data_IF_828495911507
#
_entry.id   IF_828495911507
#
_cell.length_a   1.000
_cell.length_b   1.000
_cell.length_c   1.000
_cell.angle_alpha   90.00
_cell.angle_beta   90.00
_cell.angle_gamma   90.00
#
_symmetry.space_group_name_H-M   'P 1'
#
loop_
_entity.id
_entity.type
_entity.pdbx_description
1 polymer ?
#
# COMPACT_ATOMS: atom_id res chain seq x y z
N UNK A 1 19.68 -2.28 -14.28
CA UNK A 1 18.52 -2.26 -13.25
C UNK A 1 18.32 -3.10 -11.94
N UNK A 2 18.72 -2.04 -11.16
CA UNK A 2 18.38 -2.88 -9.56
C UNK A 2 17.04 -3.13 -9.19
N UNK A 3 16.75 -4.42 -9.18
CA UNK A 3 15.78 -5.12 -8.34
C UNK A 3 15.66 -4.41 -6.88
N UNK A 4 14.70 -3.76 -6.88
CA UNK A 4 14.82 -3.06 -5.35
C UNK A 4 13.69 -4.07 -4.61
N UNK A 5 14.24 -4.93 -3.72
CA UNK A 5 13.48 -6.05 -3.59
C UNK A 5 12.68 -5.43 -1.96
N UNK A 6 11.16 -4.86 -1.64
CA UNK A 6 10.72 -4.59 -0.39
C UNK A 6 10.54 -5.67 0.38
N UNK A 7 10.81 -5.87 1.22
CA UNK A 7 10.49 -6.58 2.49
C UNK A 7 9.40 -6.10 3.50
N UNK A 8 8.01 -6.94 3.34
CA UNK A 8 7.50 -6.70 4.54
C UNK A 8 7.84 -6.76 6.50
N UNK A 9 8.43 -6.20 6.97
CA UNK A 9 8.23 -5.97 7.94
C UNK A 9 7.57 -6.28 9.24
N UNK A 10 6.36 -5.66 9.17
CA UNK A 10 5.10 -5.61 10.17
C UNK A 10 4.39 -4.39 10.64
N UNK A 11 3.76 -4.40 11.36
CA UNK A 11 2.77 -3.08 11.41
C UNK A 11 2.69 -2.83 13.13
N UNK A 12 2.73 -1.86 13.42
CA UNK A 12 2.41 -1.25 14.58
C UNK A 12 1.00 -0.86 14.81
N UNK A 13 -0.28 -1.19 15.71
CA UNK A 13 -1.31 -0.11 15.82
C UNK A 13 -1.13 0.39 16.89
N UNK A 14 -1.13 2.03 16.28
CA UNK A 14 -1.23 2.87 17.54
C UNK A 14 -2.57 3.63 18.00
N UNK A 15 -2.84 4.81 19.27
CA UNK A 15 -4.10 4.97 19.08
C UNK A 15 -4.62 5.74 18.49
N UNK A 16 -5.14 5.30 17.25
CA UNK A 16 -5.83 5.90 15.87
C UNK A 16 -5.02 6.05 14.43
N UNK A 17 -4.23 5.38 13.98
CA UNK A 17 -3.13 5.25 13.14
C UNK A 17 -2.56 3.60 13.54
N UNK A 18 -2.39 3.28 12.35
CA UNK A 18 -1.40 2.12 12.04
C UNK A 18 0.25 2.67 11.03
N UNK A 19 0.89 2.32 11.68
CA UNK A 19 1.95 2.28 10.86
C UNK A 19 2.67 1.02 10.51
N UNK A 20 3.42 1.01 9.35
CA UNK A 20 3.28 -0.46 8.31
C UNK A 20 4.78 -0.19 8.09
N UNK A 21 5.38 -1.35 8.33
CA UNK A 21 7.23 -1.26 8.46
C UNK A 21 7.70 -2.08 6.99
N UNK A 22 8.25 -1.12 5.96
CA UNK A 22 8.81 -1.69 5.04
C UNK A 22 10.15 -1.78 4.44
N UNK A 23 11.38 -2.51 4.29
CA UNK A 23 12.58 -2.68 4.49
C UNK A 23 13.02 -2.73 2.50
N UNK A 24 13.36 -1.84 2.01
CA UNK A 24 13.78 -2.05 0.78
C UNK A 24 15.16 -2.24 0.80
N UNK A 25 15.54 -3.52 0.27
CA UNK A 25 17.34 -4.27 -0.37
C UNK A 25 17.54 -3.32 -1.52
N UNK A 26 18.04 -2.21 -1.54
CA UNK A 26 18.90 -1.64 -2.32
C UNK A 26 20.21 -2.15 -2.56
N UNK A 27 20.91 -1.37 -2.39
CA UNK A 27 22.68 -1.01 -2.27
C UNK A 27 22.51 -0.88 -0.73
N UNK A 28 22.22 0.13 -0.23
CA UNK A 28 21.80 0.15 1.10
C UNK A 28 20.29 0.07 1.72
N UNK A 29 20.34 -1.05 2.60
CA UNK A 29 19.28 -1.43 3.21
C UNK A 29 18.47 -0.15 3.76
N UNK A 30 17.44 0.31 3.31
CA UNK A 30 16.61 1.51 3.68
C UNK A 30 14.95 0.91 4.45
N UNK A 31 14.90 1.11 5.89
CA UNK A 31 13.46 1.13 5.96
C UNK A 31 12.52 2.29 6.08
N UNK A 32 11.12 2.17 5.63
CA UNK A 32 10.42 2.85 5.46
C UNK A 32 9.32 2.69 6.42
N UNK A 33 8.48 3.86 6.75
CA UNK A 33 7.41 3.63 7.57
C UNK A 33 5.50 4.11 7.06
N UNK A 34 4.89 3.57 6.77
CA UNK A 34 4.06 4.18 6.25
C UNK A 34 2.55 4.17 7.13
N UNK A 35 2.30 5.45 7.25
CA UNK A 35 1.19 5.87 8.32
C UNK A 35 -0.60 5.62 7.16
N UNK A 36 -1.10 5.21 8.71
CA UNK A 36 -2.82 5.00 7.46
C UNK A 36 -3.67 5.52 9.35
N UNK A 37 -4.44 6.59 8.87
CA UNK A 37 -5.00 6.76 10.18
C UNK A 37 -6.10 5.62 9.78
N UNK A 38 -6.85 5.33 11.31
CA UNK A 38 -7.90 4.55 11.88
C UNK A 38 -8.94 5.46 11.07
N UNK A 39 -9.23 6.33 11.55
CA UNK A 39 -10.58 7.09 10.31
C UNK A 39 -10.45 6.96 8.61
N UNK A 40 -9.62 6.82 8.10
CA UNK A 40 -9.17 6.55 6.54
C UNK A 40 -9.45 5.45 5.97
N UNK A 41 -9.34 4.24 6.78
CA UNK A 41 -10.12 3.11 6.47
C UNK A 41 -11.30 2.51 6.66
N UNK A 42 -12.24 3.27 7.75
CA UNK A 42 -13.39 3.56 7.63
C UNK A 42 -14.07 4.00 6.53
N UNK A 43 -13.52 5.21 6.11
CA UNK A 43 -14.07 6.44 4.99
C UNK A 43 -14.00 5.89 3.59
N UNK A 44 -13.09 5.05 3.35
CA UNK A 44 -12.67 4.34 2.23
C UNK A 44 -13.00 3.02 2.07
N UNK A 45 -13.86 2.20 2.96
CA UNK A 45 -14.19 1.01 3.12
C UNK A 45 -12.51 0.11 2.82
N UNK A 46 -11.90 -0.26 3.28
CA UNK A 46 -10.57 -0.39 2.95
C UNK A 46 -10.33 -1.36 4.28
N UNK A 47 -10.04 -2.75 4.23
CA UNK A 47 -9.93 -3.31 5.43
C UNK A 47 -8.38 -3.34 5.81
N UNK A 48 -8.29 -3.79 7.39
CA UNK A 48 -6.68 -3.80 7.41
C UNK A 48 -6.41 -4.42 7.68
N UNK A 49 -6.95 -5.66 6.47
CA UNK A 49 -5.92 -6.82 5.39
C UNK A 49 -5.32 -6.50 4.09
N UNK A 50 -6.22 -5.32 3.77
CA UNK A 50 -5.70 -4.98 2.52
C UNK A 50 -4.71 -3.68 2.62
N UNK A 51 -4.61 -3.09 3.60
CA UNK A 51 -3.52 -1.57 4.12
C UNK A 51 -2.00 -2.41 3.42
N UNK A 52 -1.61 -3.80 4.01
CA UNK A 52 -0.02 -3.56 4.19
C UNK A 52 0.13 -3.91 2.16
N UNK A 53 -0.92 -4.26 1.72
CA UNK A 53 -0.97 -4.69 -0.12
C UNK A 53 -0.82 -3.08 -0.80
N UNK A 54 -1.99 -2.13 -0.13
CA UNK A 54 -1.90 -0.40 -0.63
C UNK A 54 -0.54 -0.09 0.09
N UNK A 55 -0.01 -0.32 0.87
CA UNK A 55 1.28 0.62 1.71
C UNK A 55 2.57 0.03 0.76
N UNK A 56 2.53 -1.15 0.50
CA UNK A 56 3.55 -1.88 -0.55
C UNK A 56 3.30 -1.17 -2.30
N UNK A 57 2.22 -0.77 -3.26
CA UNK A 57 2.18 -0.54 -3.87
C UNK A 57 2.21 1.03 -4.17
N UNK A 58 1.78 2.09 -3.11
CA UNK A 58 2.08 3.03 -2.93
C UNK A 58 3.80 3.15 -2.90
N UNK A 59 4.60 2.69 -1.56
CA UNK A 59 6.25 2.72 -1.92
C UNK A 59 6.57 1.82 -2.72
N UNK A 60 6.63 0.92 -3.53
CA UNK A 60 7.06 0.68 -5.02
C UNK A 60 6.66 1.65 -5.43
N UNK A 61 5.32 2.29 -5.82
CA UNK A 61 5.56 3.53 -7.02
C UNK A 61 6.73 4.99 -6.21
N UNK A 62 6.52 5.18 -5.48
CA UNK A 62 7.37 6.33 -4.80
C UNK A 62 8.96 5.62 -5.21
N UNK A 63 9.32 4.93 -4.97
CA UNK A 63 10.39 4.44 -4.90
C UNK A 63 10.57 4.12 -6.88
N UNK A 64 9.60 3.94 -7.83
CA UNK A 64 10.62 4.19 -9.12
C UNK A 64 10.25 5.47 -9.58
N UNK A 65 9.72 6.49 -8.56
CA UNK A 65 9.94 7.98 -9.03
C UNK A 65 11.16 8.91 -8.70
N UNK A 66 11.43 8.00 -7.18
CA UNK A 66 12.74 8.32 -6.63
C UNK A 66 13.62 8.02 -7.29
N UNK A 67 14.32 8.75 -8.35
CA UNK A 67 15.46 8.58 -8.93
C UNK A 67 16.43 9.07 -8.13
N UNK A 68 16.10 10.19 -7.61
CA UNK A 68 17.42 10.98 -7.48
C UNK A 68 17.52 11.82 -5.67
N UNK A 69 15.93 11.99 -5.16
CA UNK A 69 15.41 12.63 -4.10
C UNK A 69 15.20 11.28 -2.87
N UNK A 70 15.71 11.59 -1.97
CA UNK A 70 15.51 10.70 -0.51
C UNK A 70 13.72 10.96 -0.34
N UNK A 71 13.63 10.14 -0.15
CA UNK A 71 12.02 9.53 0.27
C UNK A 71 12.24 9.63 1.31
N UNK A 72 11.34 10.69 2.42
CA UNK A 72 11.01 11.29 3.43
C UNK A 72 10.57 10.16 4.55
N UNK A 73 10.76 9.59 5.24
CA UNK A 73 10.15 8.51 6.25
C UNK A 73 9.42 9.18 7.71
N UNK A 74 8.39 9.10 8.43
CA UNK A 74 6.99 8.40 7.59
C UNK A 74 6.30 9.00 6.23
N UNK A 75 5.73 7.92 5.21
CA UNK A 75 5.13 8.43 4.42
C UNK A 75 4.28 8.60 4.68
N UNK A 76 3.19 9.48 4.59
CA UNK A 76 1.51 9.33 5.35
C UNK A 76 0.64 8.65 4.08
N UNK A 77 0.05 7.93 3.84
CA UNK A 77 -1.28 6.83 3.31
C UNK A 77 -2.61 8.14 3.35
N UNK A 78 -2.75 9.11 2.37
CA UNK A 78 -3.64 9.74 2.38
C UNK A 78 -5.31 9.05 1.91
N UNK A 79 -6.14 9.65 2.61
CA UNK A 79 -7.55 9.27 1.95
C UNK A 79 -7.41 9.09 0.32
N UNK A 80 -7.06 9.99 -0.65
CA UNK A 80 -7.01 9.63 -1.78
C UNK A 80 -6.30 8.31 -2.06
N UNK A 81 -5.03 7.74 -1.74
CA UNK A 81 -4.30 6.56 -1.77
C UNK A 81 -5.23 5.45 -1.65
N UNK A 82 -6.02 5.61 -0.52
CA UNK A 82 -6.94 4.80 -0.18
C UNK A 82 -8.18 4.62 -1.33
N UNK A 83 -8.68 5.58 -1.81
CA UNK A 83 -10.32 5.77 -2.82
C UNK A 83 -9.48 5.41 -4.00
N UNK A 84 -7.61 5.35 -4.62
CA UNK A 84 -7.41 5.10 -5.64
C UNK A 84 -7.36 3.79 -5.64
N UNK A 85 -6.46 2.92 -4.47
CA UNK A 85 -6.64 1.63 -4.70
C UNK A 85 -8.22 1.22 -4.77
N UNK A 86 -8.95 1.42 -3.66
CA UNK A 86 -10.36 0.97 -3.80
C UNK A 86 -10.94 0.45 -5.35
N UNK A 87 -11.02 2.04 -5.94
CA UNK A 87 -11.15 1.96 -7.42
C UNK A 87 -10.82 0.79 -8.47
N UNK A 88 -9.62 0.41 -8.02
CA UNK A 88 -8.47 -0.26 -8.83
C UNK A 88 -8.63 -2.02 -8.61
N UNK A 89 -8.98 -2.29 -7.25
CA UNK A 89 -9.38 -3.51 -7.15
C UNK A 89 -10.89 -3.51 -6.92
N UNK A 90 -12.01 -2.57 -7.26
CA UNK A 90 -13.18 -3.05 -6.77
C UNK A 90 -13.63 -3.34 -8.87
N UNK A 91 -12.86 -2.66 -9.95
CA UNK A 91 -12.84 -3.21 -11.09
C UNK A 91 -12.33 -4.42 -11.00
N UNK A 92 -11.31 -4.98 -10.38
CA UNK A 92 -11.22 -6.61 -10.57
C UNK A 92 -12.29 -7.51 -9.80
N UNK A 93 -13.25 -7.09 -8.99
CA UNK A 93 -14.44 -8.07 -8.39
C UNK A 93 -15.59 -8.10 -9.26
N UNK A 94 -15.69 -7.21 -10.13
CA UNK A 94 -16.95 -6.99 -11.15
C UNK A 94 -16.45 -7.28 -12.10
N UNK A 95 -14.94 -8.47 -12.64
CA UNK A 95 -14.99 -8.80 -14.20
C UNK A 95 -15.19 -10.23 -14.19
N UNK A 96 -15.68 -10.94 -12.78
CA UNK A 96 -15.70 -12.15 -13.01
C UNK A 96 -17.61 -12.98 -12.77
N UNK A 97 -17.75 -11.81 -12.93
CA UNK A 97 -19.93 -12.37 -13.54
C UNK A 97 -19.93 -12.77 -15.03
N UNK A 98 -19.59 -14.07 -15.27
CA UNK A 98 -19.75 -14.87 -16.49
C UNK A 98 -19.63 -15.84 -17.01
N UNK A 99 -19.51 -17.29 -16.31
CA UNK A 99 -19.80 -18.29 -16.08
C UNK A 99 -21.14 -18.66 -16.58
N UNK A 100 -22.26 -18.57 -17.67
CA UNK A 100 -23.39 -19.37 -17.76
C UNK A 100 -22.69 -20.64 -17.98
N UNK A 101 -23.25 -21.22 -17.02
CA UNK A 101 -23.77 -22.79 -17.22
C UNK A 101 -24.81 -23.18 -18.35
N UNK A 102 -24.28 -23.36 -19.32
CA UNK A 102 -25.32 -23.85 -20.51
C UNK A 102 -25.96 -25.25 -20.31
N UNK A 103 -26.77 -25.42 -20.34
CA UNK A 103 -27.71 -26.88 -19.77
C UNK A 103 -28.13 -27.14 -20.74
#
# INVERSE_FOLDING_TARGET
MTSTKLRYIGVNALSGRREYEFLAEEQENRHFTLVVQDVDFSSNHVSFQEAPDLCYQKLQAELKVASETPIGTPILVSPEDLARYRETHQRAKTSRGGWSRQR
#
